data_IF_634800998970
#
_entry.id   IF_634800998970
#
_cell.length_a   1.000
_cell.length_b   1.000
_cell.length_c   1.000
_cell.angle_alpha   90.00
_cell.angle_beta   90.00
_cell.angle_gamma   90.00
#
_symmetry.space_group_name_H-M   'P 1'
#
loop_
_entity.id
_entity.type
_entity.pdbx_description
1 polymer ?
#
# COMPACT_ATOMS: atom_id res chain seq x y z
N UNK A 1 -28.21 0.17 -3.77
CA UNK A 1 -26.75 0.81 -4.39
C UNK A 1 -25.66 -0.11 -4.02
N UNK A 2 -24.40 -0.62 -4.14
CA UNK A 2 -23.34 -0.61 -3.78
C UNK A 2 -22.48 0.44 -3.30
N UNK A 3 -21.69 0.56 -2.65
CA UNK A 3 -20.89 2.23 -2.71
C UNK A 3 -19.70 1.63 -3.06
N UNK A 4 -18.90 2.51 -4.11
CA UNK A 4 -18.09 2.31 -4.55
C UNK A 4 -17.03 1.90 -3.65
N UNK A 5 -15.77 0.97 -4.11
CA UNK A 5 -14.71 0.57 -3.32
C UNK A 5 -13.29 1.39 -3.57
N UNK A 6 -12.67 2.13 -2.44
CA UNK A 6 -11.91 2.91 -2.73
C UNK A 6 -10.69 2.17 -2.44
N UNK A 7 -9.93 2.16 -3.64
CA UNK A 7 -8.44 1.54 -3.82
C UNK A 7 -7.21 2.39 -3.36
N UNK A 8 -6.48 2.11 -2.35
CA UNK A 8 -5.25 2.57 -1.96
C UNK A 8 -4.34 2.18 -1.56
N UNK A 9 -3.26 2.48 -2.54
CA UNK A 9 -1.53 1.67 -2.88
C UNK A 9 -0.61 2.66 -1.89
N UNK A 10 0.16 1.58 -1.28
CA UNK A 10 1.51 1.72 -0.62
C UNK A 10 2.81 1.79 -0.87
N UNK A 11 3.33 2.21 -1.41
CA UNK A 11 4.94 2.06 -1.90
C UNK A 11 5.72 2.18 -1.18
N UNK A 12 6.17 1.05 -0.17
CA UNK A 12 6.88 0.63 0.59
C UNK A 12 5.95 0.78 2.04
N UNK A 13 5.80 -1.10 2.49
CA UNK A 13 5.09 -1.28 3.78
C UNK A 13 6.26 -1.44 5.00
N UNK A 14 7.37 -0.18 4.70
CA UNK A 14 7.92 0.17 6.19
C UNK A 14 6.68 0.27 7.15
N UNK A 15 7.55 1.30 8.50
CA UNK A 15 7.21 1.77 9.60
C UNK A 15 5.95 2.84 9.47
N UNK A 16 6.22 3.99 8.18
CA UNK A 16 5.14 4.47 8.16
C UNK A 16 3.91 4.30 7.82
N UNK A 17 4.30 3.47 6.12
CA UNK A 17 3.15 2.83 5.09
C UNK A 17 2.16 2.29 6.09
N UNK A 18 2.70 1.11 6.56
CA UNK A 18 2.59 0.12 7.10
C UNK A 18 1.33 0.68 8.32
N UNK A 19 1.79 1.67 9.06
CA UNK A 19 0.97 2.32 10.20
C UNK A 19 -0.21 3.21 8.91
N UNK A 20 0.05 4.18 8.77
CA UNK A 20 -0.95 4.40 7.63
C UNK A 20 -2.13 3.98 7.34
N UNK A 21 -1.51 3.03 6.56
CA UNK A 21 -2.01 1.50 5.41
C UNK A 21 -2.66 1.21 6.28
N UNK A 22 -2.16 0.66 7.54
CA UNK A 22 -2.92 -0.41 8.09
C UNK A 22 -4.33 0.11 9.12
N UNK A 23 -3.66 1.53 9.36
CA UNK A 23 -5.08 2.65 10.61
C UNK A 23 -6.31 2.20 9.17
N UNK A 24 -6.01 2.91 8.30
CA UNK A 24 -6.80 2.59 7.00
C UNK A 24 -7.99 1.51 6.42
N UNK A 25 -7.06 -0.06 6.28
CA UNK A 25 -7.65 -1.04 6.82
C UNK A 25 -8.22 -0.97 7.74
N UNK A 26 -7.72 -0.99 9.45
CA UNK A 26 -8.92 -0.72 10.41
C UNK A 26 -10.19 -0.44 10.36
N UNK A 27 -10.59 0.58 9.31
CA UNK A 27 -11.69 1.45 9.56
C UNK A 27 -12.49 1.01 7.77
N UNK A 28 -12.21 -0.51 7.23
CA UNK A 28 -12.77 -1.03 6.60
C UNK A 28 -14.37 -1.12 7.42
N UNK A 29 -15.09 -0.66 6.62
CA UNK A 29 -16.75 -1.06 6.47
C UNK A 29 -17.49 -1.19 5.21
N UNK A 30 -18.28 -1.88 5.35
CA UNK A 30 -19.67 -2.26 4.16
C UNK A 30 -20.27 -0.94 3.88
N UNK A 31 -20.27 -0.14 4.53
CA UNK A 31 -20.21 1.29 4.51
C UNK A 31 -19.68 2.50 3.71
N UNK A 32 -18.18 1.97 4.18
CA UNK A 32 -17.26 2.70 3.48
C UNK A 32 -15.82 1.63 3.01
N UNK A 33 -16.49 0.84 1.81
CA UNK A 33 -15.56 -0.01 1.61
C UNK A 33 -13.96 0.58 1.36
N UNK A 34 -13.22 -0.05 1.33
CA UNK A 34 -11.21 0.40 1.33
C UNK A 34 -10.55 -0.91 0.77
N UNK A 35 -10.22 -1.06 -0.23
CA UNK A 35 -8.91 -2.07 -0.84
C UNK A 35 -8.09 -1.65 -0.23
N UNK A 36 -6.87 -2.15 0.55
CA UNK A 36 -5.21 -1.27 0.89
C UNK A 36 -4.43 -2.28 -0.19
N UNK A 37 -3.63 -1.87 -0.05
CA UNK A 37 -2.72 -2.45 -0.78
C UNK A 37 -1.02 -2.11 -0.85
N UNK A 38 -0.07 -2.76 0.02
CA UNK A 38 1.30 -2.62 0.48
C UNK A 38 2.08 -3.40 -1.06
N UNK A 39 3.13 -2.59 -0.87
CA UNK A 39 3.93 -2.91 -1.88
C UNK A 39 5.61 -3.00 -0.98
N UNK A 40 6.12 -3.84 -0.73
CA UNK A 40 7.45 -4.08 0.27
C UNK A 40 8.36 -5.45 -0.29
N UNK A 41 9.38 -5.01 0.79
CA UNK A 41 10.85 -6.39 -0.03
C UNK A 41 9.90 -7.95 0.18
N UNK A 42 10.17 -8.63 -0.35
CA UNK A 42 10.14 -9.88 -0.59
C UNK A 42 9.64 -10.38 1.02
N UNK A 43 10.40 -10.48 1.97
CA UNK A 43 10.59 -11.36 2.89
C UNK A 43 9.61 -10.82 4.11
N UNK A 44 9.18 -9.28 4.14
CA UNK A 44 7.79 -8.32 4.58
C UNK A 44 6.93 -8.94 4.03
N UNK A 45 6.98 -8.88 3.01
CA UNK A 45 5.79 -9.16 2.08
C UNK A 45 5.13 -10.82 2.45
N UNK A 46 6.00 -11.65 2.40
CA UNK A 46 5.86 -12.94 2.45
C UNK A 46 5.07 -13.17 3.93
N UNK A 47 5.84 -12.64 4.85
CA UNK A 47 5.84 -12.69 6.67
C UNK A 47 4.15 -11.96 6.44
N UNK A 48 3.70 -10.64 6.28
CA UNK A 48 2.71 -10.13 6.15
C UNK A 48 1.63 -10.57 5.40
N UNK A 49 1.32 -11.02 4.32
CA UNK A 49 0.67 -11.99 3.60
C UNK A 49 0.25 -13.37 4.51
N UNK A 50 1.26 -14.48 5.25
CA UNK A 50 0.98 -15.62 5.85
C UNK A 50 0.19 -14.70 7.31
N UNK A 51 0.98 -14.15 8.20
CA UNK A 51 0.98 -13.82 9.25
C UNK A 51 -0.64 -12.03 9.52
N UNK A 52 -0.19 -11.87 8.69
CA UNK A 52 -0.97 -10.53 8.93
C UNK A 52 -0.15 -9.16 9.25
N UNK A 53 -0.66 -8.00 9.61
CA UNK A 53 0.13 -6.90 10.03
C UNK A 53 -0.30 -6.70 10.92
N UNK A 54 0.55 -6.52 12.41
CA UNK A 54 0.86 -6.51 13.51
C UNK A 54 1.48 -4.70 13.26
N UNK A 55 0.60 -4.09 14.72
CA UNK A 55 1.27 -2.41 14.14
C UNK A 55 0.95 -2.32 16.39
N UNK A 56 2.15 -1.88 16.44
CA UNK A 56 2.08 -0.94 17.66
C UNK A 56 2.50 0.20 17.94
N UNK A 57 1.87 0.82 18.46
CA UNK A 57 1.98 2.56 18.55
C UNK A 57 1.60 2.92 19.78
N UNK A 58 2.84 3.07 21.07
CA UNK A 58 2.65 3.34 22.19
C UNK A 58 1.77 2.42 22.91
N UNK A 59 0.87 2.58 24.02
CA UNK A 59 0.03 1.52 24.40
C UNK A 59 -1.07 0.68 23.75
N UNK A 60 -1.25 0.85 21.89
CA UNK A 60 -2.51 0.48 21.49
C UNK A 60 -1.35 -0.54 20.42
N UNK A 61 -1.88 -2.29 20.44
CA UNK A 61 -1.55 -3.10 19.25
C UNK A 61 -2.97 -3.74 18.78
N UNK A 62 -2.86 -3.19 17.11
CA UNK A 62 -3.58 -3.80 16.60
C UNK A 62 -3.37 -4.85 15.30
N UNK A 63 -3.93 -5.79 15.34
CA UNK A 63 -3.40 -6.92 14.79
C UNK A 63 -4.03 -6.81 13.36
N UNK A 64 -4.12 -7.02 11.80
CA UNK A 64 -4.83 -7.02 10.65
C UNK A 64 -4.41 -8.33 10.06
N UNK A 65 -5.64 -8.79 9.53
CA UNK A 65 -5.53 -10.20 9.07
C UNK A 65 -5.88 -9.87 7.41
N UNK A 66 -5.45 -10.62 6.47
CA UNK A 66 -5.95 -10.55 5.29
C UNK A 66 -5.24 -9.49 4.67
N UNK A 67 -4.01 -8.40 4.80
CA UNK A 67 -3.45 -7.46 4.32
C UNK A 67 -2.99 -8.19 3.03
N UNK A 68 -2.98 -7.34 1.85
CA UNK A 68 -1.81 -7.89 0.66
C UNK A 68 -0.90 -7.10 0.26
N UNK A 69 0.46 -7.85 0.42
CA UNK A 69 1.21 -7.30 0.01
C UNK A 69 2.32 -7.84 -1.36
N UNK A 70 2.57 -7.03 -2.33
CA UNK A 70 3.67 -7.47 -3.41
C UNK A 70 5.13 -6.81 -3.38
N UNK A 71 5.65 -7.97 -3.73
CA UNK A 71 7.29 -7.14 -4.37
C UNK A 71 7.55 -6.32 -4.81
N UNK A 72 6.65 -6.33 -6.08
CA UNK A 72 7.02 -5.28 -7.10
C UNK A 72 5.76 -4.97 -7.76
N UNK A 73 5.53 -4.05 -8.92
CA UNK A 73 4.67 -3.76 -9.76
C UNK A 73 4.20 -5.32 -10.61
N UNK A 74 4.91 -5.60 -10.59
CA UNK A 74 4.63 -7.05 -11.56
C UNK A 74 4.24 -8.01 -11.01
N UNK A 75 4.36 -8.55 -9.93
CA UNK A 75 3.73 -9.14 -9.35
C UNK A 75 2.53 -8.99 -8.83
N UNK A 76 2.18 -7.88 -8.39
CA UNK A 76 0.63 -7.10 -8.83
C UNK A 76 -0.16 -7.05 -10.39
N UNK A 77 0.47 -7.23 -11.31
CA UNK A 77 0.26 -6.74 -12.48
C UNK A 77 -0.04 -8.00 -12.89
N UNK A 78 0.71 -9.25 -12.63
CA UNK A 78 0.18 -10.70 -12.86
C UNK A 78 -0.04 -11.22 -12.09
N UNK A 79 -0.94 -10.40 -11.08
CA UNK A 79 -1.50 -11.37 -10.06
C UNK A 79 -3.00 -11.30 -10.69
N UNK A 80 -3.89 -12.38 -10.37
CA UNK A 80 -5.08 -12.56 -10.97
C UNK A 80 -6.12 -12.85 -9.69
N UNK A 81 -5.65 -12.62 -8.25
CA UNK A 81 -6.59 -12.18 -7.52
C UNK A 81 -6.59 -10.70 -7.54
N UNK A 82 -6.45 -9.77 -8.15
CA UNK A 82 -6.86 -8.29 -7.96
C UNK A 82 -7.18 -7.90 -9.47
N UNK A 83 -8.66 -7.61 -9.80
CA UNK A 83 -8.94 -7.73 -10.76
C UNK A 83 -8.82 -6.61 -12.17
N UNK A 84 -9.30 -6.14 -13.22
CA UNK A 84 -9.82 -5.31 -13.99
C UNK A 84 -8.80 -4.27 -13.14
N UNK A 85 -8.86 -3.48 -11.96
CA UNK A 85 -8.65 -2.71 -11.10
C UNK A 85 -7.44 -2.12 -10.77
N UNK A 86 -6.22 -2.73 -11.73
CA UNK A 86 -4.84 -2.03 -11.58
C UNK A 86 -4.72 -0.42 -11.65
N UNK A 87 -5.68 0.29 -11.26
CA UNK A 87 -5.79 1.78 -11.05
C UNK A 87 -6.06 2.23 -9.24
N UNK A 88 -5.39 3.08 -8.64
CA UNK A 88 -5.34 3.09 -7.64
C UNK A 88 -6.22 4.52 -7.33
N UNK A 89 -7.02 4.50 -6.70
CA UNK A 89 -7.55 6.37 -6.29
C UNK A 89 -6.68 7.23 -5.52
N UNK A 90 -5.60 6.44 -4.78
CA UNK A 90 -4.63 6.99 -4.12
C UNK A 90 -3.36 6.08 -4.27
N UNK A 91 -2.44 6.65 -4.25
CA UNK A 91 -0.97 6.03 -4.52
C UNK A 91 0.02 6.73 -3.75
N UNK A 92 0.03 5.99 -2.10
CA UNK A 92 1.58 6.85 -1.40
C UNK A 92 2.92 6.24 -1.82
N UNK A 93 3.67 6.99 -1.87
CA UNK A 93 5.09 6.72 -1.37
C UNK A 93 5.92 6.61 -0.54
N UNK A 94 5.99 6.16 0.49
CA UNK A 94 6.63 5.67 2.04
C UNK A 94 7.75 5.34 1.85
N UNK A 95 8.69 4.81 1.19
CA UNK A 95 10.06 4.32 1.33
C UNK A 95 11.01 5.80 1.50
N UNK A 96 11.66 5.22 1.71
CA UNK A 96 12.98 5.87 2.39
C UNK A 96 13.63 6.96 1.15
N UNK A 97 13.94 7.75 1.29
CA UNK A 97 14.46 9.01 -0.31
C UNK A 97 15.52 8.31 -0.90
N UNK A 98 15.92 7.56 -0.38
CA UNK A 98 17.31 7.13 -1.11
C UNK A 98 16.54 5.69 -1.84
N UNK A 99 15.33 5.16 -1.79
CA UNK A 99 14.80 4.31 -2.63
C UNK A 99 13.88 4.73 -3.57
N UNK A 100 13.76 6.08 -3.49
CA UNK A 100 12.74 6.44 -4.43
C UNK A 100 13.05 6.65 -5.95
N UNK A 101 14.25 6.39 -6.94
CA UNK A 101 14.60 6.82 -8.11
C UNK A 101 13.98 5.28 -8.65
N UNK A 102 14.50 4.01 -7.95
CA UNK A 102 14.12 3.04 -8.05
C UNK A 102 12.65 2.48 -7.97
N UNK A 103 11.79 2.83 -6.96
CA UNK A 103 10.51 2.98 -6.98
C UNK A 103 9.58 3.64 -8.23
N UNK A 104 9.66 4.73 -8.19
CA UNK A 104 9.91 5.43 -9.44
C UNK A 104 9.90 4.83 -10.87
N UNK A 105 10.89 4.11 -11.37
CA UNK A 105 11.28 3.49 -12.62
C UNK A 105 10.24 2.50 -12.15
N UNK A 106 10.31 1.18 -11.32
CA UNK A 106 9.91 0.35 -11.18
C UNK A 106 7.72 0.40 -11.06
N UNK A 107 7.50 1.50 -10.54
CA UNK A 107 5.69 1.98 -10.25
C UNK A 107 6.11 3.26 -11.25
N UNK A 108 6.20 3.12 -12.38
CA UNK A 108 5.96 4.04 -13.58
C UNK A 108 4.19 3.76 -13.99
N UNK A 109 4.05 2.89 -14.48
CA UNK A 109 2.47 2.56 -15.14
C UNK A 109 1.90 2.69 -14.46
N UNK A 110 2.12 2.39 -13.08
CA UNK A 110 0.56 2.45 -11.72
C UNK A 110 0.74 3.48 -11.09
N UNK A 111 1.80 4.16 -11.20
CA UNK A 111 2.07 5.54 -10.55
C UNK A 111 1.89 6.60 -11.45
N UNK A 112 1.21 6.56 -13.11
CA UNK A 112 0.95 6.90 -14.31
C UNK A 112 -0.96 6.70 -14.56
N UNK A 113 -1.02 5.67 -13.40
CA UNK A 113 -2.38 4.96 -14.20
C UNK A 113 -3.47 5.51 -12.41
N UNK A 114 -2.61 6.22 -11.77
CA UNK A 114 -3.14 6.10 -10.24
C UNK A 114 -4.00 7.84 -10.55
N UNK A 115 -5.27 7.88 -9.43
CA UNK A 115 -5.86 9.42 -9.58
C UNK A 115 -4.82 10.08 -8.86
N UNK A 116 -4.49 9.72 -7.50
CA UNK A 116 -3.42 11.14 -6.76
C UNK A 116 -2.53 9.89 -6.59
N UNK A 117 -1.49 10.79 -6.85
CA UNK A 117 0.01 10.30 -5.96
C UNK A 117 0.35 10.94 -5.41
N UNK A 118 0.89 10.61 -4.00
CA UNK A 118 1.46 11.28 -2.58
C UNK A 118 2.05 10.79 -1.68
N UNK A 119 3.57 11.63 -1.98
CA UNK A 119 4.50 11.38 -1.16
C UNK A 119 4.45 11.85 0.22
N UNK A 120 4.50 10.87 1.01
CA UNK A 120 4.91 11.07 2.28
C UNK A 120 6.28 10.70 3.41
N UNK A 121 6.94 11.22 2.20
CA UNK A 121 8.69 11.20 2.88
C UNK A 121 9.12 12.26 3.34
N UNK A 122 10.04 11.95 4.51
CA UNK A 122 10.79 13.00 4.88
C UNK A 122 11.89 13.83 4.28
N UNK A 123 12.15 15.26 4.46
CA UNK A 123 12.81 15.64 3.32
C UNK A 123 12.03 16.43 2.28
N UNK A 124 12.99 17.87 1.63
CA UNK A 124 12.27 18.75 0.28
C UNK A 124 13.05 18.11 -0.82
N UNK A 125 12.42 18.20 -1.43
CA UNK A 125 13.22 17.70 -2.93
C UNK A 125 12.72 16.30 -3.52
N UNK A 126 11.99 15.96 -3.27
CA UNK A 126 11.42 14.62 -3.27
C UNK A 126 10.01 14.33 -4.35
N UNK A 127 9.94 15.87 -4.57
CA UNK A 127 8.86 15.95 -6.13
C UNK A 127 9.08 15.88 -7.61
#
# INVERSE_FOLDING_TARGET
>A
MSRKVVKIGFIGAGSIGSLFGGYLASVHSDENPLEIIFFGRRNHALTINKEGLRLTAGDKDLFLKNIKVFESANDFTGSSEIGDASKFDFLFLTTKAYDTERAMVQFKSIIESSKWFIILQNGIGNE
#
